data_IF_443144513022
#
_entry.id   IF_443144513022
#
_cell.length_a   1.000
_cell.length_b   1.000
_cell.length_c   1.000
_cell.angle_alpha   90.00
_cell.angle_beta   90.00
_cell.angle_gamma   90.00
#
_symmetry.space_group_name_H-M   'P 1'
#
loop_
_entity.id
_entity.type
_entity.pdbx_description
1 polymer ?
#
# COMPACT_ATOMS: atom_id res chain seq x y z
N UNK A 1 -5.58 -13.68 9.96
CA UNK A 1 -5.39 -12.40 9.28
C UNK A 1 -5.96 -11.32 10.36
N UNK A 2 -5.40 -10.32 10.91
CA UNK A 2 -5.28 -9.62 11.63
C UNK A 2 -6.12 -8.04 11.41
N UNK A 3 -7.22 -7.75 11.67
CA UNK A 3 -8.05 -6.79 11.00
C UNK A 3 -7.22 -5.34 11.87
N UNK A 4 -6.58 -4.70 10.54
CA UNK A 4 -6.31 -3.45 11.15
C UNK A 4 -6.98 -1.92 11.09
N UNK A 5 -6.37 -1.51 12.21
CA UNK A 5 -7.52 -0.26 12.53
C UNK A 5 -7.52 0.71 11.59
N UNK A 6 -8.58 1.43 11.47
CA UNK A 6 -8.99 2.15 10.67
C UNK A 6 -8.40 3.85 10.86
N UNK A 7 -8.10 3.44 12.04
CA UNK A 7 -7.31 5.39 12.27
C UNK A 7 -5.68 5.34 11.49
N UNK A 8 -5.17 3.78 11.60
CA UNK A 8 -3.64 3.13 11.01
C UNK A 8 -3.33 3.82 9.23
N UNK A 9 -2.29 3.87 9.07
CA UNK A 9 -1.87 3.63 7.82
C UNK A 9 -1.34 2.55 6.79
N UNK A 10 -1.12 2.44 5.76
CA UNK A 10 -0.66 1.20 5.16
C UNK A 10 0.09 2.33 3.93
N UNK A 11 1.48 1.88 3.34
CA UNK A 11 2.49 2.32 2.43
C UNK A 11 2.02 0.92 1.51
N UNK A 12 2.43 1.19 0.44
CA UNK A 12 2.66 0.34 -0.91
C UNK A 12 3.74 0.76 -1.70
N UNK A 13 4.69 0.20 -1.95
CA UNK A 13 5.50 0.50 -3.26
C UNK A 13 5.05 0.12 -4.56
N UNK A 14 5.81 1.37 -5.20
CA UNK A 14 5.20 1.43 -6.68
C UNK A 14 6.02 1.43 -7.26
N UNK A 15 6.70 0.22 -7.95
CA UNK A 15 7.63 0.28 -9.16
C UNK A 15 7.01 1.22 -10.20
N UNK A 16 8.73 1.70 -10.63
CA UNK A 16 9.24 3.02 -12.01
C UNK A 16 7.82 2.90 -12.79
N UNK A 17 7.92 1.67 -13.31
CA UNK A 17 7.30 1.25 -14.29
C UNK A 17 5.15 1.60 -14.17
N UNK A 18 4.56 1.76 -12.91
CA UNK A 18 3.59 2.09 -12.13
C UNK A 18 3.10 3.35 -11.71
N UNK A 19 4.04 4.02 -11.69
CA UNK A 19 4.37 5.40 -11.59
C UNK A 19 4.34 6.20 -12.61
N UNK A 20 3.40 7.62 -12.80
CA UNK A 20 3.89 8.59 -14.63
C UNK A 20 5.00 9.36 -14.23
N UNK A 21 4.94 10.35 -15.20
CA UNK A 21 6.14 11.43 -15.29
C UNK A 21 6.36 12.11 -14.08
N UNK A 22 4.67 12.74 -13.60
CA UNK A 22 4.59 13.36 -12.26
C UNK A 22 4.91 12.84 -11.20
N UNK A 23 5.33 11.57 -10.90
CA UNK A 23 5.87 10.89 -9.70
C UNK A 23 4.45 10.26 -9.04
N UNK A 24 3.89 10.16 -9.69
CA UNK A 24 2.15 10.00 -9.06
C UNK A 24 1.65 8.09 -9.39
N UNK A 25 1.59 7.53 -9.06
CA UNK A 25 1.29 5.72 -8.77
C UNK A 25 0.27 5.85 -10.21
N UNK A 26 -0.31 5.10 -11.07
CA UNK A 26 -1.00 4.43 -11.58
C UNK A 26 -2.13 3.87 -11.64
N UNK A 27 -3.04 3.37 -12.01
CA UNK A 27 -3.91 2.06 -11.25
C UNK A 27 -3.52 0.92 -11.21
N UNK A 28 -2.43 0.21 -12.42
CA UNK A 28 -1.41 -0.67 -12.51
C UNK A 28 -0.95 -1.22 -10.92
N UNK A 29 -0.91 0.07 -10.10
CA UNK A 29 -0.06 -0.02 -9.26
C UNK A 29 -0.89 -0.75 -7.94
N UNK A 30 -1.85 -0.55 -8.17
CA UNK A 30 -2.61 -1.29 -6.93
C UNK A 30 -3.89 -2.07 -7.49
N UNK A 31 -3.55 -2.61 -8.57
CA UNK A 31 -3.95 -4.10 -9.14
C UNK A 31 -3.40 -4.88 -8.53
N UNK A 32 -4.01 -6.31 -8.10
CA UNK A 32 -3.98 -7.97 -7.49
C UNK A 32 -3.05 -8.33 -9.39
N UNK A 33 -2.26 -9.26 -8.75
CA UNK A 33 -1.45 -10.02 -10.12
C UNK A 33 -2.72 -11.11 -10.63
N UNK A 34 -2.57 -11.38 -11.04
CA UNK A 34 -3.38 -12.75 -11.26
C UNK A 34 -2.99 -13.88 -11.05
N UNK A 35 -4.02 -14.28 -9.86
CA UNK A 35 -3.99 -15.21 -9.16
C UNK A 35 -3.87 -15.29 -7.41
N UNK A 36 -3.35 -13.69 -7.30
CA UNK A 36 -3.24 -13.17 -5.71
C UNK A 36 -4.33 -12.68 -6.13
N UNK A 37 -4.98 -13.20 -4.54
CA UNK A 37 -6.35 -12.56 -3.69
C UNK A 37 -5.93 -11.83 -3.50
N UNK A 38 -5.10 -10.92 -2.95
CA UNK A 38 -5.18 -10.05 -2.10
C UNK A 38 -3.74 -8.61 -2.86
N UNK A 39 -3.70 -7.44 -2.21
CA UNK A 39 -3.20 -6.40 -2.37
C UNK A 39 -1.82 -6.66 -1.46
N UNK A 40 -0.49 -7.10 -1.60
CA UNK A 40 -0.11 -6.88 -0.28
C UNK A 40 0.88 -4.97 -0.05
N UNK A 41 0.68 -4.73 1.05
CA UNK A 41 1.23 -3.42 1.30
C UNK A 41 1.58 -3.49 2.82
N UNK A 42 2.26 -2.52 3.34
CA UNK A 42 3.05 -2.59 4.53
C UNK A 42 2.26 -1.53 5.79
N UNK A 43 2.11 -2.23 6.77
CA UNK A 43 1.32 -1.47 8.12
C UNK A 43 2.30 -0.34 8.20
N UNK A 44 2.29 1.18 8.98
CA UNK A 44 3.20 1.64 9.46
C UNK A 44 3.00 2.10 10.97
N UNK A 45 2.23 2.08 11.83
CA UNK A 45 2.19 2.29 13.09
C UNK A 45 2.55 1.11 13.58
N UNK A 46 3.11 -0.32 12.59
CA UNK A 46 3.95 -1.22 13.49
C UNK A 46 5.17 -0.41 14.18
N UNK A 47 5.70 0.28 13.44
CA UNK A 47 6.96 0.59 13.17
C UNK A 47 6.98 2.29 14.31
N UNK A 48 6.32 3.30 14.20
CA UNK A 48 6.00 4.45 14.54
C UNK A 48 4.62 5.13 14.24
N UNK A 49 4.12 5.65 15.15
CA UNK A 49 3.13 6.44 15.06
C UNK A 49 3.21 7.53 14.08
N UNK A 50 4.56 8.11 13.64
CA UNK A 50 4.51 9.15 12.68
C UNK A 50 4.97 8.39 11.35
N UNK A 51 4.22 8.37 10.16
CA UNK A 51 4.28 8.22 8.79
C UNK A 51 5.40 8.51 8.69
N UNK A 52 6.11 9.19 8.23
CA UNK A 52 7.09 9.50 7.57
C UNK A 52 8.09 9.25 8.04
N UNK A 53 8.30 8.91 9.77
CA UNK A 53 9.38 7.81 9.99
C UNK A 53 9.21 6.38 9.75
N UNK A 54 8.09 5.64 9.65
CA UNK A 54 7.12 4.72 9.71
C UNK A 54 7.82 4.13 7.99
N UNK A 55 7.62 5.23 6.95
CA UNK A 55 8.13 4.67 5.80
C UNK A 55 9.40 4.71 5.38
N UNK A 56 10.47 5.08 5.85
CA UNK A 56 12.19 4.84 6.04
C UNK A 56 11.80 3.59 6.69
N UNK A 57 11.26 3.38 7.61
CA UNK A 57 11.17 1.85 8.53
C UNK A 57 11.16 0.59 7.35
N UNK A 58 9.93 0.93 6.86
CA UNK A 58 9.33 -0.03 5.44
C UNK A 58 10.72 -0.40 4.20
N UNK A 59 10.87 0.75 4.07
CA UNK A 59 12.40 0.86 3.05
C UNK A 59 13.50 0.15 3.71
N UNK A 60 13.64 0.28 4.69
CA UNK A 60 14.52 -0.80 5.28
C UNK A 60 14.37 -2.08 5.49
N UNK A 61 13.54 -2.43 5.89
CA UNK A 61 12.61 -3.79 5.71
C UNK A 61 12.39 -4.43 4.23
N UNK A 62 12.19 -3.66 3.80
CA UNK A 62 12.35 -4.20 2.30
C UNK A 62 13.62 -4.64 1.62
N UNK A 63 14.32 -3.54 1.93
CA UNK A 63 16.19 -4.03 1.26
C UNK A 63 16.31 -4.79 2.14
N UNK A 64 16.33 -4.94 3.64
CA UNK A 64 16.66 -6.15 4.09
C UNK A 64 16.27 -7.65 3.63
N UNK A 65 14.96 -7.53 2.96
CA UNK A 65 14.44 -9.05 2.68
C UNK A 65 14.66 -9.29 0.73
N UNK A 66 15.76 -7.78 0.72
CA UNK A 66 16.20 -8.44 -1.15
C UNK A 66 15.27 -7.58 -1.96
N UNK A 67 14.14 -7.19 -1.65
CA UNK A 67 13.11 -6.54 -2.46
C UNK A 67 13.87 -5.11 -3.61
N UNK A 68 13.60 -5.39 -4.68
CA UNK A 68 14.12 -4.62 -6.01
C UNK A 68 13.95 -3.18 -5.49
N UNK A 69 14.46 -2.60 -5.19
CA UNK A 69 13.81 -1.18 -4.80
C UNK A 69 14.23 -0.66 -6.05
N UNK A 70 14.10 0.37 -6.86
CA UNK A 70 14.90 0.63 -7.99
C UNK A 70 14.67 2.19 -8.10
N UNK A 71 15.54 2.74 -7.93
CA UNK A 71 15.47 4.64 -8.68
C UNK A 71 14.66 4.89 -9.19
N UNK A 72 13.69 6.15 -8.99
CA UNK A 72 12.36 6.34 -9.09
C UNK A 72 10.89 5.89 -9.32
N UNK A 73 11.43 4.59 -7.85
CA UNK A 73 10.21 3.67 -7.17
C UNK A 73 9.55 4.98 -6.44
N UNK A 74 8.37 4.88 -6.10
CA UNK A 74 7.81 6.01 -4.98
C UNK A 74 7.17 4.56 -4.11
N UNK A 75 6.33 5.26 -2.61
CA UNK A 75 5.88 4.71 -1.99
C UNK A 75 4.46 5.67 -1.64
N UNK A 76 3.31 4.75 -2.48
CA UNK A 76 2.21 5.10 -2.03
C UNK A 76 1.71 5.16 -0.56
N UNK A 77 1.13 5.98 0.15
CA UNK A 77 0.72 6.07 1.56
C UNK A 77 -0.81 6.20 1.49
N UNK A 78 -1.67 5.19 2.09
CA UNK A 78 -3.31 5.17 2.27
C UNK A 78 -3.34 5.04 3.85
N UNK A 79 -4.53 6.01 3.78
CA UNK A 79 -5.32 6.01 5.47
C UNK A 79 -6.27 4.73 5.48
N UNK A 80 -6.29 3.90 6.30
CA UNK A 80 -7.32 2.45 6.24
C UNK A 80 -8.51 2.99 6.15
N UNK A 81 -8.85 3.68 6.74
CA UNK A 81 -10.70 4.10 7.19
C UNK A 81 -10.54 5.10 5.64
N UNK A 82 -10.25 5.93 5.14
CA UNK A 82 -10.82 6.46 3.74
C UNK A 82 -10.54 5.65 2.94
N UNK A 83 -9.22 4.77 2.62
CA UNK A 83 -9.83 3.71 1.57
C UNK A 83 -11.00 2.56 1.63
N UNK A 84 -11.53 2.03 2.80
CA UNK A 84 -12.51 1.59 3.16
C UNK A 84 -13.79 2.58 2.92
N UNK A 85 -13.38 3.54 3.43
CA UNK A 85 -15.30 4.25 3.16
C UNK A 85 -15.26 4.71 1.79
N UNK A 86 -14.56 5.14 0.69
CA UNK A 86 -14.66 5.17 -0.08
C UNK A 86 -14.80 4.67 -1.16
N UNK A 87 -14.25 3.09 -0.84
CA UNK A 87 -14.82 2.16 -1.93
C UNK A 87 -15.81 1.32 -1.52
N UNK A 88 -15.82 1.73 -0.34
CA UNK A 88 -17.76 1.13 0.19
C UNK A 88 -19.16 2.19 -0.19
N UNK A 89 -18.76 3.35 -0.46
CA UNK A 89 -19.70 4.30 -0.97
C UNK A 89 -19.64 4.58 -2.55
N UNK A 90 -18.39 4.46 -3.10
CA UNK A 90 -18.48 4.09 -4.91
C UNK A 90 -18.56 3.25 -5.51
N UNK A 91 -18.71 2.14 -4.83
CA UNK A 91 -18.42 0.25 -5.50
C UNK A 91 -19.86 -0.42 -4.24
N UNK A 92 -20.04 0.25 -3.21
CA UNK A 92 -20.91 -0.44 -2.21
C UNK A 92 -20.37 -1.73 -1.73
N UNK A 93 -19.37 -1.92 -1.73
CA UNK A 93 -18.19 -3.15 -1.23
C UNK A 93 -17.57 -2.67 -0.07
N UNK A 94 -17.29 -4.08 0.48
CA UNK A 94 -16.12 -3.56 1.85
C UNK A 94 -14.89 -4.34 1.72
N UNK A 95 -14.15 -3.63 1.66
CA UNK A 95 -12.32 -4.27 2.16
C UNK A 95 -12.41 -4.49 3.09
N UNK A 96 -11.34 -5.62 3.08
CA UNK A 96 -10.52 -6.12 4.60
C UNK A 96 -9.07 -5.58 4.55
N UNK A 97 -8.36 -4.75 5.00
CA UNK A 97 -6.97 -4.33 5.66
C UNK A 97 -6.44 -5.27 6.90
N UNK A 98 -5.67 -5.94 6.08
CA UNK A 98 -5.31 -7.55 7.64
C UNK A 98 -3.68 -7.47 7.68
N UNK A 99 -3.32 -7.13 8.45
CA UNK A 99 -1.67 -7.56 9.31
C UNK A 99 -1.29 -9.05 8.79
N UNK A 100 -0.56 -9.21 7.71
CA UNK A 100 -0.48 -10.97 7.78
C UNK A 100 0.89 -11.18 8.97
N UNK A 101 1.05 -12.57 9.21
CA UNK A 101 1.76 -13.40 10.10
C UNK A 101 3.51 -12.66 10.16
N UNK A 102 3.66 -12.03 11.04
CA UNK A 102 4.67 -11.10 11.16
C UNK A 102 6.12 -11.48 11.64
N UNK A 103 6.13 -12.57 11.04
CA UNK A 103 7.47 -13.80 11.46
C UNK A 103 8.74 -13.24 10.73
N UNK A 104 8.32 -12.25 9.67
CA UNK A 104 9.99 -11.78 9.28
C UNK A 104 9.33 -10.52 8.24
N UNK A 105 8.35 -10.39 8.74
CA UNK A 105 7.93 -8.51 8.23
C UNK A 105 7.03 -8.00 9.43
N UNK A 106 7.38 -7.26 10.38
CA UNK A 106 6.23 -6.87 10.95
C UNK A 106 5.62 -5.82 10.53
N UNK A 107 5.49 -5.21 9.11
CA UNK A 107 4.63 -4.10 8.59
C UNK A 107 3.38 -5.34 7.75
N UNK A 108 4.52 -6.89 7.32
CA UNK A 108 3.31 -7.42 6.42
C UNK A 108 2.12 -7.23 6.34
N UNK A 109 1.33 -6.74 5.50
CA UNK A 109 0.00 -6.28 5.65
C UNK A 109 -0.90 -6.72 4.09
N UNK A 110 -2.15 -6.64 3.82
CA UNK A 110 -3.06 -7.40 3.09
C UNK A 110 -4.13 -6.51 2.58
N UNK A 111 -4.45 -5.74 1.66
CA UNK A 111 -6.19 -5.38 1.21
C UNK A 111 -7.01 -6.37 0.59
N UNK A 112 -7.44 -6.90 1.21
CA UNK A 112 -8.29 -8.28 1.21
C UNK A 112 -10.08 -8.05 0.36
N UNK A 113 -10.49 -8.69 -0.79
CA UNK A 113 -11.66 -8.20 -1.08
C UNK A 113 -11.93 -7.35 -2.10
N UNK A 114 -10.35 -7.62 -3.21
CA UNK A 114 -10.63 -7.26 -4.33
C UNK A 114 -11.47 -8.54 -5.32
N UNK A 115 -12.40 -8.08 -6.17
CA UNK A 115 -12.70 -9.64 -7.31
C UNK A 115 -11.90 -8.95 -8.54
N UNK A 116 -12.24 -10.17 -9.17
CA UNK A 116 -11.22 -10.59 -10.30
C UNK A 116 -11.14 -9.00 -11.17
N UNK A 117 -12.20 -8.53 -11.26
CA UNK A 117 -12.38 -6.61 -11.75
C UNK A 117 -11.80 -5.97 -10.80
N UNK A 118 -10.31 -6.31 -10.26
CA UNK A 118 -9.64 -5.08 -9.41
C UNK A 118 -9.22 -4.19 -10.26
N UNK A 119 -9.66 -3.62 -11.64
CA UNK A 119 -9.15 -2.30 -11.80
C UNK A 119 -10.44 -1.33 -11.43
N UNK A 120 -11.53 -1.49 -10.59
CA UNK A 120 -12.08 -0.44 -10.10
C UNK A 120 -11.41 0.13 -8.68
N UNK A 121 -11.22 -1.11 -8.09
CA UNK A 121 -11.05 -0.59 -6.34
C UNK A 121 -9.36 -0.10 -6.77
N UNK A 122 -8.78 -0.58 -7.20
CA UNK A 122 -7.36 -0.31 -7.67
C UNK A 122 -7.44 1.52 -7.73
N UNK A 123 -8.56 2.15 -8.60
CA UNK A 123 -8.65 3.06 -8.98
C UNK A 123 -9.11 4.12 -8.21
N UNK A 124 -10.15 3.13 -7.57
CA UNK A 124 -10.40 4.36 -6.41
C UNK A 124 -8.87 4.84 -4.95
N UNK A 125 -8.64 3.73 -4.69
CA UNK A 125 -6.78 3.55 -4.34
C UNK A 125 -6.67 4.45 -4.73
N UNK A 126 -6.14 4.31 -5.88
CA UNK A 126 -5.36 5.62 -6.38
C UNK A 126 -5.39 6.86 -6.16
N UNK A 127 -6.92 7.26 -6.11
CA UNK A 127 -7.38 8.57 -6.19
C UNK A 127 -6.99 9.14 -4.57
N UNK A 128 -7.25 7.86 -3.51
CA UNK A 128 -6.80 8.76 -2.12
C UNK A 128 -5.49 8.88 -1.69
N UNK A 129 -4.12 8.28 -2.65
CA UNK A 129 -2.44 8.47 -2.56
C UNK A 129 -2.56 9.88 -1.89
N UNK A 130 -2.09 9.51 -0.57
CA UNK A 130 -1.15 10.65 -0.19
C UNK A 130 0.30 10.90 -0.94
N UNK A 131 0.60 12.11 -1.53
CA UNK A 131 1.87 12.30 -1.72
C UNK A 131 2.97 12.31 -0.87
N UNK A 132 3.57 11.62 -0.56
CA UNK A 132 4.45 11.11 0.31
C UNK A 132 6.54 11.47 -0.58
N UNK A 133 6.83 12.77 -0.81
CA UNK A 133 8.35 12.73 -1.86
C UNK A 133 9.07 12.04 -0.95
N UNK A 134 9.40 10.76 -0.88
CA UNK A 134 10.51 10.14 0.18
C UNK A 134 11.51 10.30 -0.61
N UNK A 135 12.46 10.91 -0.09
CA UNK A 135 13.46 11.71 -0.81
C UNK A 135 14.45 10.85 -1.53
N UNK A 136 15.20 11.21 -2.56
CA UNK A 136 15.85 10.39 -4.02
C UNK A 136 16.87 9.66 -3.08
N UNK A 137 16.94 8.42 -3.01
CA UNK A 137 18.14 7.57 -2.67
C UNK A 137 18.99 8.74 -3.53
N UNK A 138 20.32 8.86 -3.19
CA UNK A 138 21.68 9.64 -3.17
C UNK A 138 22.37 7.87 -3.53
#
# INVERSE_FOLDING_TARGET
MNPLPDADHVARYCRPSTVDESGRPMTGAFATRDGEGHLPVNWLECFDPRVEVAVNRVRDVLLEQGAPLRPNGRFALLDIGMVKAAVKRSLGRSLQINQLAPDNDPSGAAIVGQPDDGLMVAAEIKALVRHNRVRRAV
#
